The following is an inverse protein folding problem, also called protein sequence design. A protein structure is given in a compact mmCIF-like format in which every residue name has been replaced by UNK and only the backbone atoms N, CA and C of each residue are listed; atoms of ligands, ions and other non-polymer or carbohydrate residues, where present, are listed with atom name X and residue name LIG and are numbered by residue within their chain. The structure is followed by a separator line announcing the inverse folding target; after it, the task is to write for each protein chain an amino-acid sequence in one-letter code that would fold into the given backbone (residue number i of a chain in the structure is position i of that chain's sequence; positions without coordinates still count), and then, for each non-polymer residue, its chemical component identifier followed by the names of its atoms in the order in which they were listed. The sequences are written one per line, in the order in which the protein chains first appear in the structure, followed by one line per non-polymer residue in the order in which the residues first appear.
data_IF_461731035145
#
_entry.id   IF_461731035145
#
_cell.length_a   1.000
_cell.length_b   1.000
_cell.length_c   1.000
_cell.angle_alpha   90.00
_cell.angle_beta   90.00
_cell.angle_gamma   90.00
#
_symmetry.space_group_name_H-M   'P 1'
#
loop_
_entity.id
_entity.type
_entity.pdbx_description
1 polymer ?
#
# COMPACT_ATOMS: atom_id res chain seq x y z
N UNK A 1 -40.45 33.05 -52.06
CA UNK A 1 -39.14 32.32 -52.64
C UNK A 1 -38.39 31.83 -52.50
N UNK A 2 -38.25 30.54 -53.14
CA UNK A 2 -36.86 29.43 -53.05
C UNK A 2 -36.60 28.77 -51.62
N UNK A 3 -36.69 27.28 -51.53
CA UNK A 3 -36.23 26.18 -51.47
C UNK A 3 -35.21 25.63 -49.98
N UNK A 4 -35.92 24.60 -49.58
CA UNK A 4 -34.68 23.27 -48.68
C UNK A 4 -34.14 22.63 -49.62
N UNK A 5 -33.05 22.43 -49.41
CA UNK A 5 -32.98 21.45 -48.20
C UNK A 5 -31.44 21.09 -48.07
N UNK A 6 -31.26 20.28 -46.33
CA UNK A 6 -30.62 19.08 -46.17
C UNK A 6 -29.04 18.86 -46.61
N UNK A 7 -28.55 18.98 -44.65
CA UNK A 7 -27.30 17.94 -44.35
C UNK A 7 -27.76 18.37 -43.26
N UNK A 8 -27.96 16.97 -42.15
CA UNK A 8 -27.84 15.72 -41.97
C UNK A 8 -25.96 15.39 -41.52
N UNK A 9 -25.98 15.14 -40.17
CA UNK A 9 -25.55 14.45 -39.41
C UNK A 9 -25.95 14.15 -38.15
N UNK A 10 -26.73 13.03 -37.94
CA UNK A 10 -27.02 12.44 -37.00
C UNK A 10 -25.51 11.56 -36.50
N UNK A 11 -25.70 11.72 -34.85
CA UNK A 11 -26.21 10.88 -33.65
C UNK A 11 -25.75 10.64 -32.70
N UNK A 12 -27.28 10.49 -31.43
CA UNK A 12 -27.31 10.80 -30.24
C UNK A 12 -26.89 9.03 -29.69
N UNK A 13 -27.12 8.31 -28.54
CA UNK A 13 -26.13 8.40 -27.63
C UNK A 13 -25.51 6.66 -26.79
N UNK A 14 -25.14 6.92 -26.21
CA UNK A 14 -24.59 5.98 -24.70
C UNK A 14 -24.74 4.25 -25.18
N UNK A 15 -23.96 3.33 -24.75
CA UNK A 15 -23.78 1.83 -24.45
C UNK A 15 -22.97 1.44 -23.45
N UNK A 16 -23.21 0.82 -22.72
CA UNK A 16 -22.55 -0.23 -22.08
C UNK A 16 -22.23 -1.33 -23.15
N UNK A 17 -21.36 -2.06 -23.44
CA UNK A 17 -21.38 -3.17 -24.28
C UNK A 17 -19.98 -3.99 -23.76
N UNK A 18 -19.87 -4.61 -22.72
CA UNK A 18 -19.27 -5.86 -23.17
C UNK A 18 -18.09 -6.54 -23.61
N UNK A 19 -17.75 -7.04 -22.23
CA UNK A 19 -16.28 -7.55 -22.80
C UNK A 19 -16.47 -8.92 -23.49
N UNK A 20 -16.61 -8.62 -24.38
CA UNK A 20 -16.33 -9.75 -25.88
C UNK A 20 -15.58 -11.23 -25.52
N UNK A 21 -16.96 -11.82 -24.80
CA UNK A 21 -16.56 -13.30 -24.70
C UNK A 21 -16.68 -13.97 -26.41
N UNK A 22 -15.59 -13.60 -27.14
CA UNK A 22 -15.93 -14.86 -28.46
C UNK A 22 -13.97 -14.57 -28.88
N UNK A 23 -14.11 -15.96 -28.33
CA UNK A 23 -12.86 -16.82 -29.78
C UNK A 23 -12.33 -18.17 -28.92
N UNK A 24 -13.22 -19.01 -29.52
CA UNK A 24 -13.33 -20.38 -29.62
C UNK A 24 -12.06 -21.19 -30.59
N UNK A 25 -11.20 -21.67 -30.19
CA UNK A 25 -9.98 -22.62 -31.16
C UNK A 25 -8.54 -22.92 -30.68
N UNK A 26 -8.80 -23.90 -30.24
CA UNK A 26 -7.05 -25.06 -29.96
C UNK A 26 -7.08 -25.02 -27.76
N UNK A 27 -7.52 -26.17 -27.50
CA UNK A 27 -8.03 -26.60 -26.37
C UNK A 27 -7.37 -26.78 -24.96
N UNK A 28 -6.07 -27.41 -25.25
CA UNK A 28 -5.00 -27.85 -24.53
C UNK A 28 -4.29 -26.39 -24.11
N UNK A 29 -3.35 -25.77 -25.09
CA UNK A 29 -2.34 -24.70 -24.72
C UNK A 29 -2.77 -23.65 -24.29
N UNK A 30 -4.14 -23.22 -24.51
CA UNK A 30 -5.31 -22.28 -24.09
C UNK A 30 -5.40 -22.07 -22.73
N UNK A 31 -5.48 -23.30 -22.04
CA UNK A 31 -5.57 -23.60 -20.62
C UNK A 31 -4.66 -23.62 -19.85
N UNK A 32 -3.19 -23.60 -20.52
CA UNK A 32 -2.16 -23.80 -20.26
C UNK A 32 -1.50 -22.33 -19.64
N UNK A 33 -1.74 -21.66 -21.00
CA UNK A 33 -1.30 -19.87 -21.32
C UNK A 33 -2.70 -19.67 -19.88
N UNK A 34 -3.76 -19.88 -19.58
CA UNK A 34 -4.70 -18.89 -19.07
C UNK A 34 -4.62 -18.67 -17.37
N UNK A 35 -4.12 -20.22 -17.79
CA UNK A 35 -3.75 -20.32 -16.05
C UNK A 35 -2.26 -19.93 -15.73
N UNK A 36 -1.21 -19.79 -16.76
CA UNK A 36 0.04 -19.28 -16.32
C UNK A 36 -0.23 -17.67 -16.09
N UNK A 37 -1.17 -16.72 -16.63
CA UNK A 37 -1.77 -15.28 -16.65
C UNK A 37 -2.77 -15.20 -15.72
N UNK A 38 -3.57 -16.61 -15.09
CA UNK A 38 -4.09 -16.35 -14.38
C UNK A 38 -3.09 -16.24 -12.88
N UNK A 39 -2.46 -17.33 -12.21
CA UNK A 39 -1.17 -17.41 -11.50
C UNK A 39 -0.77 -16.29 -11.47
N UNK A 40 -0.41 -15.45 -12.35
CA UNK A 40 1.04 -14.18 -12.59
C UNK A 40 0.35 -13.29 -11.66
N UNK A 41 -0.75 -12.61 -11.94
CA UNK A 41 -1.93 -11.64 -11.27
C UNK A 41 -1.85 -11.58 -10.40
N UNK A 42 -2.41 -12.97 -9.30
CA UNK A 42 -2.33 -12.87 -7.94
C UNK A 42 -0.93 -12.90 -7.17
N UNK A 43 0.51 -13.35 -7.96
CA UNK A 43 1.78 -12.77 -7.44
C UNK A 43 1.83 -11.15 -7.05
N UNK A 44 1.01 -10.43 -7.41
CA UNK A 44 1.72 -9.02 -7.77
C UNK A 44 1.11 -8.38 -5.63
N UNK A 45 0.57 -8.88 -4.95
CA UNK A 45 0.38 -8.27 -3.92
C UNK A 45 1.53 -7.85 -2.58
N UNK A 46 2.73 -8.39 -2.83
CA UNK A 46 3.70 -8.08 -1.60
C UNK A 46 3.93 -7.11 -1.69
N UNK A 47 3.86 -6.43 -0.42
CA UNK A 47 4.67 -5.26 -0.17
C UNK A 47 5.75 -5.96 0.82
N UNK A 48 6.66 -4.59 0.33
CA UNK A 48 8.16 -4.25 0.89
C UNK A 48 7.82 -3.79 2.60
N UNK A 49 8.73 -5.37 2.97
CA UNK A 49 9.09 -5.46 4.59
C UNK A 49 9.96 -4.26 4.82
N UNK A 50 9.42 -2.79 4.94
CA UNK A 50 10.51 -1.43 5.21
C UNK A 50 10.85 -2.27 7.07
N UNK A 51 12.09 -1.85 7.53
CA UNK A 51 13.07 -2.19 8.52
C UNK A 51 12.30 -0.77 9.13
N UNK A 52 11.40 -0.58 10.42
CA UNK A 52 11.04 0.82 10.64
C UNK A 52 11.62 0.72 11.90
N UNK A 53 12.37 1.16 12.69
CA UNK A 53 12.77 1.49 13.92
C UNK A 53 11.28 2.65 14.60
N UNK A 54 11.07 1.38 15.86
CA UNK A 54 10.13 2.04 16.61
C UNK A 54 10.65 2.42 17.69
N UNK A 55 10.02 3.63 18.70
CA UNK A 55 10.28 4.11 19.81
C UNK A 55 10.12 3.45 20.68
N UNK A 56 8.99 2.37 20.78
CA UNK A 56 8.01 1.79 21.69
C UNK A 56 8.04 0.36 21.53
N UNK A 57 8.51 -0.12 22.70
CA UNK A 57 8.47 -1.95 22.38
C UNK A 57 7.16 -2.24 23.98
N UNK A 58 6.65 -3.22 23.25
CA UNK A 58 5.66 -4.28 24.16
C UNK A 58 6.52 -5.29 24.40
N UNK A 59 7.46 -5.28 25.80
CA UNK A 59 7.76 -6.33 26.54
C UNK A 59 6.92 -7.16 27.08
N UNK A 60 6.97 -8.62 26.66
CA UNK A 60 6.19 -9.71 26.73
C UNK A 60 7.31 -10.78 27.98
N UNK A 61 6.88 -10.91 29.34
CA UNK A 61 7.33 -11.80 29.86
C UNK A 61 6.49 -13.32 29.57
N UNK A 62 7.22 -14.08 29.23
CA UNK A 62 6.96 -15.21 29.08
C UNK A 62 7.28 -16.25 30.92
N UNK A 63 8.22 -15.65 31.84
CA UNK A 63 8.29 -16.53 33.29
C UNK A 63 9.25 -15.44 33.97
N UNK A 64 9.74 -15.55 35.15
CA UNK A 64 10.27 -14.61 35.71
C UNK A 64 11.87 -14.20 35.11
N UNK A 65 12.20 -14.86 34.44
CA UNK A 65 13.53 -14.65 33.89
C UNK A 65 13.88 -14.49 32.24
N UNK A 66 12.66 -15.28 31.35
CA UNK A 66 13.19 -14.53 30.07
C UNK A 66 11.51 -13.93 29.22
N UNK A 67 11.97 -12.82 28.70
CA UNK A 67 11.07 -11.83 27.81
C UNK A 67 11.52 -11.72 26.75
N UNK A 68 10.51 -11.71 26.06
CA UNK A 68 11.11 -10.44 24.44
C UNK A 68 10.40 -9.36 24.20
N UNK A 69 10.96 -8.60 23.50
CA UNK A 69 10.17 -7.08 23.46
C UNK A 69 10.02 -7.02 21.85
N UNK A 70 8.79 -6.74 21.77
CA UNK A 70 7.75 -6.50 20.31
C UNK A 70 8.36 -4.66 20.08
N UNK A 71 9.04 -4.15 19.41
CA UNK A 71 9.13 -3.03 18.84
C UNK A 71 8.38 -2.64 17.54
N UNK A 72 6.84 -2.16 17.62
CA UNK A 72 6.05 -1.89 16.83
C UNK A 72 5.08 -0.79 16.89
N UNK A 73 5.55 -0.17 17.83
CA UNK A 73 4.48 0.87 18.80
C UNK A 73 5.72 2.24 18.61
N UNK A 74 4.42 3.49 18.00
CA UNK A 74 5.07 5.07 18.00
C UNK A 74 5.25 5.54 18.93
N UNK A 75 4.54 5.22 20.26
CA UNK A 75 4.02 5.83 21.52
C UNK A 75 3.18 5.10 22.65
N UNK A 76 3.69 5.19 23.84
CA UNK A 76 3.82 4.58 25.35
C UNK A 76 2.22 4.08 25.21
N UNK A 77 0.94 5.05 24.80
CA UNK A 77 -0.45 4.93 25.13
C UNK A 77 -0.80 3.80 24.30
N UNK A 78 0.16 3.98 22.62
CA UNK A 78 -0.07 3.13 21.65
C UNK A 78 0.10 1.84 21.98
N UNK A 79 1.14 1.30 22.38
CA UNK A 79 1.81 0.03 23.38
C UNK A 79 0.58 -0.46 23.81
N UNK A 80 0.15 0.51 25.23
CA UNK A 80 -0.83 0.18 26.32
C UNK A 80 -1.86 -0.53 25.86
N UNK A 81 -2.55 0.04 24.66
CA UNK A 81 -3.46 -0.84 24.12
C UNK A 81 -3.72 -2.04 23.36
N UNK A 82 -2.41 -2.42 23.14
CA UNK A 82 -1.91 -3.86 23.07
C UNK A 82 -1.62 -4.47 24.03
N UNK A 83 -0.96 -3.70 25.42
CA UNK A 83 -0.76 -4.82 26.68
C UNK A 83 -1.53 -5.26 27.23
N UNK A 84 -2.85 -4.74 27.23
CA UNK A 84 -3.76 -5.29 27.89
C UNK A 84 -4.12 -6.77 27.82
N UNK A 85 -4.15 -7.41 28.77
CA UNK A 85 -4.77 -8.22 28.93
C UNK A 85 -3.66 -9.59 28.87
N UNK A 86 -2.54 -9.26 28.26
CA UNK A 86 -1.19 -9.70 28.57
C UNK A 86 -0.17 -9.32 29.84
N UNK A 87 1.03 -10.31 29.86
CA UNK A 87 1.93 -10.29 31.04
C UNK A 87 2.58 -9.21 30.25
N UNK A 88 2.85 -8.25 30.12
CA UNK A 88 3.05 -7.04 29.08
C UNK A 88 3.63 -5.95 29.89
N UNK A 89 4.99 -5.13 29.71
CA UNK A 89 4.70 -3.76 29.97
C UNK A 89 5.29 -2.56 28.85
N UNK A 90 5.18 -1.53 28.53
CA UNK A 90 5.59 -1.05 27.22
C UNK A 90 6.88 -0.05 28.11
N UNK A 91 7.69 -0.37 27.10
CA UNK A 91 9.15 0.54 27.39
C UNK A 91 9.97 1.14 26.13
N UNK A 92 10.40 2.30 26.23
CA UNK A 92 11.23 2.70 25.43
C UNK A 92 12.10 1.91 24.57
N UNK A 93 12.23 2.57 23.31
CA UNK A 93 12.99 1.00 22.40
C UNK A 93 15.14 1.70 23.21
N UNK A 94 15.62 0.92 23.40
CA UNK A 94 16.93 1.37 24.07
C UNK A 94 17.66 1.74 22.66
N UNK A 95 17.35 1.10 21.48
CA UNK A 95 18.38 1.10 20.12
C UNK A 95 17.56 2.13 19.18
N UNK A 96 16.87 2.72 19.73
CA UNK A 96 15.54 3.42 18.66
C UNK A 96 16.31 4.61 18.54
N UNK A 97 16.65 5.28 17.52
CA UNK A 97 17.51 6.80 17.09
C UNK A 97 16.53 7.54 16.49
N UNK A 98 16.36 8.62 17.02
CA UNK A 98 15.68 9.60 16.67
C UNK A 98 15.82 9.95 15.17
N UNK A 99 15.15 9.95 14.23
CA UNK A 99 15.49 11.04 12.83
C UNK A 99 15.98 12.49 13.21
N UNK A 100 16.95 12.52 12.66
CA UNK A 100 17.17 14.00 12.91
C UNK A 100 16.42 15.03 12.41
N UNK A 101 16.15 16.31 12.58
CA UNK A 101 15.41 17.04 11.85
C UNK A 101 16.08 17.63 10.26
N UNK A 102 15.91 17.10 8.97
CA UNK A 102 16.40 17.57 8.15
C UNK A 102 16.98 18.62 8.30
N UNK A 103 18.30 19.56 8.37
CA UNK A 103 18.81 20.66 8.14
C UNK A 103 18.19 21.69 7.40
N UNK A 104 17.15 22.21 6.75
CA UNK A 104 17.09 23.00 6.08
C UNK A 104 17.63 23.98 5.35
N UNK A 105 18.63 23.95 4.68
CA UNK A 105 19.68 24.50 3.80
C UNK A 105 19.12 25.78 3.93
N UNK A 106 19.18 26.98 4.40
CA UNK A 106 19.11 28.05 3.98
C UNK A 106 19.40 28.31 2.98
N UNK A 107 18.43 28.47 1.97
CA UNK A 107 18.72 28.70 0.50
C UNK A 107 19.48 29.85 0.36
N UNK A 108 20.60 30.22 0.23
CA UNK A 108 21.57 31.22 0.49
C UNK A 108 21.16 32.08 -0.90
N UNK A 109 20.23 32.79 -0.42
CA UNK A 109 19.60 34.21 -1.46
C UNK A 109 20.40 35.18 -1.25
N UNK A 110 21.77 34.49 -1.50
CA UNK A 110 22.61 35.75 -1.48
C UNK A 110 22.48 36.35 -2.70
N UNK A 111 21.44 37.79 -3.10
CA UNK A 111 21.57 38.86 -3.06
C UNK A 111 22.14 38.45 -5.08
N UNK A 112 20.57 38.47 -5.88
CA UNK A 112 20.77 39.37 -6.76
C UNK A 112 20.72 41.00 -6.64
N UNK A 113 21.31 41.78 -6.51
CA UNK A 113 21.10 43.01 -6.65
C UNK A 113 23.46 43.50 -7.33
#
# INVERSE_FOLDING_TARGET
MRHKPMVSTARRPGAAAAHALTGRATEETTMRKTLLVGVLTLLGLTGIAEARDYPVCLRVYHNYRDWYDECSYTSIPQCRMSASGRAAECIENPWYTAPQPAKKKLRKQRRRH
#
